data_IF_127706650207
#
_entry.id   IF_127706650207
#
_cell.length_a   1.000
_cell.length_b   1.000
_cell.length_c   1.000
_cell.angle_alpha   90.00
_cell.angle_beta   90.00
_cell.angle_gamma   90.00
#
_symmetry.space_group_name_H-M   'P 1'
#
loop_
_entity.id
_entity.type
_entity.pdbx_description
1 polymer ?
#
# COMPACT_ATOMS: atom_id res chain seq x y z
N UNK A 1 36.40 -61.84 -15.73
CA UNK A 1 34.91 -62.58 -15.81
C UNK A 1 34.55 -60.54 -14.73
N UNK A 2 33.95 -59.73 -15.98
CA UNK A 2 33.69 -58.31 -15.38
C UNK A 2 32.33 -58.27 -15.13
N UNK A 3 31.55 -58.10 -14.10
CA UNK A 3 30.22 -58.69 -13.56
C UNK A 3 29.34 -57.05 -14.50
N UNK A 4 28.19 -57.09 -14.89
CA UNK A 4 27.93 -56.42 -16.14
C UNK A 4 26.71 -55.69 -15.26
N UNK A 5 27.05 -54.06 -15.16
CA UNK A 5 26.17 -53.04 -14.93
C UNK A 5 24.40 -53.21 -13.82
N UNK A 6 24.42 -53.25 -12.74
CA UNK A 6 23.68 -53.13 -12.15
C UNK A 6 23.01 -51.93 -11.91
N UNK A 7 24.00 -50.89 -12.28
CA UNK A 7 23.50 -48.94 -11.54
C UNK A 7 22.78 -48.66 -12.65
N UNK A 8 22.31 -49.19 -14.36
CA UNK A 8 21.40 -48.51 -14.54
C UNK A 8 19.73 -48.52 -14.83
N UNK A 9 19.99 -49.96 -14.04
CA UNK A 9 18.16 -50.44 -13.94
C UNK A 9 17.77 -49.59 -12.57
N UNK A 10 18.50 -49.50 -11.51
CA UNK A 10 18.53 -48.85 -10.40
C UNK A 10 18.22 -47.20 -10.46
N UNK A 11 18.58 -46.74 -11.42
CA UNK A 11 18.68 -45.41 -11.59
C UNK A 11 17.18 -44.73 -12.18
N UNK A 12 17.12 -45.71 -13.26
CA UNK A 12 15.47 -45.85 -14.04
C UNK A 12 14.54 -46.43 -12.80
N UNK A 13 14.66 -46.90 -11.60
CA UNK A 13 13.77 -47.19 -10.82
C UNK A 13 13.32 -46.11 -9.71
N UNK A 14 14.20 -45.63 -9.61
CA UNK A 14 15.03 -44.51 -8.68
C UNK A 14 13.75 -43.09 -8.90
N UNK A 15 14.00 -43.02 -10.47
CA UNK A 15 13.39 -42.04 -11.63
C UNK A 15 11.66 -41.79 -11.55
N UNK A 16 11.41 -43.28 -11.71
CA UNK A 16 9.87 -43.35 -11.74
C UNK A 16 9.41 -43.29 -10.37
N UNK A 17 10.04 -43.64 -9.12
CA UNK A 17 9.06 -44.01 -7.90
C UNK A 17 9.59 -42.38 -7.38
N UNK A 18 10.38 -41.62 -7.78
CA UNK A 18 10.10 -40.27 -7.34
C UNK A 18 9.19 -39.63 -7.75
N UNK A 19 9.43 -39.64 -9.37
CA UNK A 19 7.89 -39.18 -9.93
C UNK A 19 6.82 -39.25 -9.90
N UNK A 20 5.77 -41.15 -9.42
CA UNK A 20 4.98 -41.16 -8.89
C UNK A 20 4.87 -40.58 -7.05
N UNK A 21 5.78 -40.91 -6.72
CA UNK A 21 5.74 -39.60 -5.12
C UNK A 21 5.67 -38.21 -5.16
N UNK A 22 6.18 -37.61 -6.13
CA UNK A 22 6.02 -36.26 -6.80
C UNK A 22 3.99 -36.11 -6.89
N UNK A 23 4.02 -37.00 -7.90
CA UNK A 23 2.14 -37.08 -8.66
C UNK A 23 1.25 -36.62 -7.39
N UNK A 24 1.94 -38.07 -6.20
CA UNK A 24 0.83 -37.84 -5.57
C UNK A 24 0.50 -36.82 -4.24
N UNK A 25 1.61 -35.99 -3.96
CA UNK A 25 2.28 -35.00 -3.46
C UNK A 25 1.64 -33.87 -4.13
N UNK A 26 1.60 -33.60 -5.26
CA UNK A 26 1.58 -32.70 -6.21
C UNK A 26 -0.37 -32.83 -6.19
N UNK A 27 -1.08 -34.02 -6.07
CA UNK A 27 -2.40 -33.97 -6.35
C UNK A 27 -3.53 -33.70 -5.12
N UNK A 28 -2.61 -34.12 -4.35
CA UNK A 28 -2.69 -33.93 -2.37
C UNK A 28 -2.96 -32.10 -2.61
N UNK A 29 -1.90 -31.52 -2.92
CA UNK A 29 -1.57 -29.84 -3.18
C UNK A 29 -2.67 -29.38 -3.63
N UNK A 30 -3.09 -29.94 -4.66
CA UNK A 30 -3.95 -29.43 -5.84
C UNK A 30 -5.17 -29.74 -4.51
N UNK A 31 -5.64 -30.84 -4.39
CA UNK A 31 -6.93 -31.14 -3.78
C UNK A 31 -7.19 -30.17 -2.63
N UNK A 32 -6.31 -29.60 -1.73
CA UNK A 32 -6.05 -28.99 -0.75
C UNK A 32 -6.61 -27.25 -0.89
N UNK A 33 -5.70 -26.78 -2.04
CA UNK A 33 -5.66 -25.82 -2.70
C UNK A 33 -7.28 -25.80 -3.81
N UNK A 34 -7.78 -26.66 -4.46
CA UNK A 34 -9.11 -26.12 -4.84
C UNK A 34 -10.02 -26.27 -3.83
N UNK A 35 -10.48 -27.24 -2.90
CA UNK A 35 -11.25 -27.17 -1.65
C UNK A 35 -11.01 -25.79 -0.92
N UNK A 36 -10.25 -25.43 -0.51
CA UNK A 36 -9.89 -23.65 -0.05
C UNK A 36 -10.43 -23.03 -0.60
N UNK A 37 -10.35 -22.52 -2.05
CA UNK A 37 -10.76 -21.74 -3.26
C UNK A 37 -12.32 -22.12 -3.02
N UNK A 38 -12.68 -22.89 -3.16
CA UNK A 38 -14.10 -23.74 -3.19
C UNK A 38 -14.69 -23.23 -1.42
N UNK A 39 -13.79 -23.25 -0.86
CA UNK A 39 -14.31 -23.02 0.90
C UNK A 39 -14.88 -21.71 0.56
N UNK A 40 -13.79 -20.53 0.26
CA UNK A 40 -13.61 -19.00 0.34
C UNK A 40 -15.13 -18.73 -0.66
N UNK A 41 -14.47 -19.30 -2.12
CA UNK A 41 -16.11 -18.59 -3.03
C UNK A 41 -17.41 -19.00 -2.33
N UNK A 42 -17.62 -20.15 -2.00
CA UNK A 42 -19.09 -20.87 -1.26
C UNK A 42 -19.20 -20.02 0.14
N UNK A 43 -18.62 -19.37 0.77
CA UNK A 43 -18.82 -18.54 1.98
C UNK A 43 -18.69 -16.53 1.69
N UNK A 44 -18.20 -16.49 0.34
CA UNK A 44 -17.94 -15.06 0.30
C UNK A 44 -16.94 -14.26 0.89
N UNK A 45 -16.42 -15.39 1.15
CA UNK A 45 -14.66 -15.09 2.72
C UNK A 45 -13.73 -14.21 1.33
N UNK A 46 -13.98 -13.74 0.07
CA UNK A 46 -13.21 -13.08 -0.65
C UNK A 46 -12.69 -11.80 -0.36
N UNK A 47 -11.99 -11.68 0.39
CA UNK A 47 -10.82 -10.33 1.08
C UNK A 47 -10.73 -9.36 -0.22
N UNK A 48 -11.14 -9.68 -0.87
CA UNK A 48 -10.56 -9.00 -2.18
C UNK A 48 -11.71 -8.28 -3.08
N UNK A 49 -12.83 -8.56 -2.72
CA UNK A 49 -14.35 -8.47 -2.86
C UNK A 49 -15.12 -7.85 -1.76
N UNK A 50 -14.64 -8.02 -0.73
CA UNK A 50 -14.99 -7.58 0.61
C UNK A 50 -14.47 -5.78 0.63
N UNK A 51 -13.19 -5.83 0.69
CA UNK A 51 -12.11 -4.62 0.35
C UNK A 51 -13.10 -3.45 -0.68
N UNK A 52 -13.23 -4.23 -1.83
CA UNK A 52 -13.02 -3.40 -3.10
C UNK A 52 -14.87 -2.80 -2.92
N UNK A 53 -15.49 -3.18 -2.58
CA UNK A 53 -17.15 -3.15 -2.42
C UNK A 53 -17.35 -2.33 -1.10
N UNK A 54 -16.66 -2.32 -0.25
CA UNK A 54 -16.32 -1.18 1.10
C UNK A 54 -16.17 0.27 0.65
N UNK A 55 -14.98 -0.21 -0.65
CA UNK A 55 -14.24 1.05 -1.23
C UNK A 55 -15.08 1.68 -2.24
N UNK A 56 -15.90 1.20 -2.30
CA UNK A 56 -16.76 1.19 -3.72
C UNK A 56 -17.78 2.50 -2.82
N UNK A 57 -18.50 1.51 -1.85
CA UNK A 57 -19.63 2.44 -1.04
C UNK A 57 -19.01 3.80 -0.30
N UNK A 58 -18.04 3.49 0.20
CA UNK A 58 -17.40 4.74 0.75
C UNK A 58 -16.70 6.07 -0.05
N UNK A 59 -16.62 5.41 -0.95
CA UNK A 59 -16.72 6.45 -2.38
C UNK A 59 -17.89 6.98 -2.54
N UNK A 60 -19.23 6.53 -2.64
CA UNK A 60 -20.25 6.52 -3.29
C UNK A 60 -20.84 7.50 -2.37
N UNK A 61 -20.63 7.46 -0.78
CA UNK A 61 -20.81 8.41 0.48
C UNK A 61 -20.65 9.34 0.25
N UNK A 62 -18.78 9.62 0.11
CA UNK A 62 -17.94 10.84 -0.12
C UNK A 62 -18.53 11.80 -1.32
N UNK A 63 -18.99 10.75 -2.51
CA UNK A 63 -19.75 11.69 -3.74
C UNK A 63 -20.96 12.62 -3.37
N UNK A 64 -22.00 11.82 -2.48
CA UNK A 64 -22.93 11.90 -2.05
C UNK A 64 -23.08 13.05 -1.40
N UNK A 65 -22.53 13.06 -0.08
CA UNK A 65 -21.97 14.21 1.12
C UNK A 65 -21.85 15.56 -0.33
N UNK A 66 -21.26 15.33 -1.02
CA UNK A 66 -20.70 16.48 -1.84
C UNK A 66 -21.51 17.04 -2.92
N UNK A 67 -22.68 16.45 -3.13
CA UNK A 67 -23.83 16.82 -4.07
C UNK A 67 -25.50 16.55 -3.36
N UNK A 68 -25.30 17.25 -2.07
CA UNK A 68 -26.38 17.54 -1.89
C UNK A 68 -26.31 19.00 -1.28
N UNK A 69 -27.41 19.48 -2.13
CA UNK A 69 -27.79 21.34 -1.84
C UNK A 69 -28.34 21.50 -0.35
N UNK A 70 -28.54 20.49 0.06
CA UNK A 70 -29.57 21.17 1.44
C UNK A 70 -28.24 21.82 2.76
N UNK A 71 -27.15 21.33 2.51
CA UNK A 71 -25.79 21.94 3.15
C UNK A 71 -25.91 23.83 2.45
N UNK A 72 -26.90 24.12 2.59
CA UNK A 72 -27.05 25.31 1.51
C UNK A 72 -26.71 26.59 2.76
N UNK A 73 -24.90 26.46 3.64
CA UNK A 73 -24.71 27.28 4.28
C UNK A 73 -22.90 27.68 3.81
N UNK A 74 -23.23 28.89 3.15
CA UNK A 74 -21.43 29.32 2.77
C UNK A 74 -20.31 27.65 1.81
N UNK A 75 -20.84 28.17 0.36
CA UNK A 75 -19.43 27.68 -0.24
C UNK A 75 -18.17 28.86 -0.48
N UNK A 76 -17.17 28.25 0.67
CA UNK A 76 -16.34 29.48 0.82
C UNK A 76 -15.51 28.62 1.87
N UNK A 77 -14.79 27.60 1.00
CA UNK A 77 -13.70 26.95 1.81
C UNK A 77 -13.87 25.93 2.24
N UNK A 78 -14.47 24.55 1.66
CA UNK A 78 -13.45 23.44 1.50
C UNK A 78 -12.14 23.28 3.01
N UNK A 79 -13.13 23.18 4.30
CA UNK A 79 -12.14 22.72 5.11
C UNK A 79 -12.26 20.82 5.00
N UNK A 80 -11.37 20.55 4.22
CA UNK A 80 -10.52 19.28 4.49
C UNK A 80 -10.88 18.83 5.78
N UNK A 81 -12.00 17.85 6.73
CA UNK A 81 -11.72 17.67 7.73
C UNK A 81 -11.35 16.20 7.61
N UNK A 82 -9.75 16.16 9.15
CA UNK A 82 -8.68 15.03 8.76
C UNK A 82 -9.41 14.20 9.34
N UNK A 83 -8.71 12.85 9.37
CA UNK A 83 -8.93 11.60 10.20
C UNK A 83 -10.17 11.57 11.65
N UNK A 84 -9.22 12.64 12.28
CA UNK A 84 -9.77 12.75 13.49
C UNK A 84 -11.07 14.03 13.43
N UNK A 85 -11.76 14.01 12.47
CA UNK A 85 -12.81 15.12 12.90
C UNK A 85 -12.15 16.36 12.77
N UNK A 86 -11.00 16.83 12.71
CA UNK A 86 -10.77 18.71 13.27
C UNK A 86 -10.68 18.97 11.78
N UNK A 87 -11.00 20.09 11.77
CA UNK A 87 -10.63 21.30 10.51
C UNK A 87 -9.49 22.10 10.69
N UNK A 88 -8.66 22.00 9.94
CA UNK A 88 -7.19 22.99 10.05
C UNK A 88 -7.63 23.84 9.41
N UNK A 89 -7.08 25.19 9.27
CA UNK A 89 -6.71 26.62 8.32
C UNK A 89 -6.12 26.12 7.26
N UNK A 90 -6.41 26.58 5.83
CA UNK A 90 -5.97 26.26 4.36
C UNK A 90 -4.62 26.86 4.21
N UNK A 91 -3.61 27.57 5.58
CA UNK A 91 -2.70 27.86 5.12
C UNK A 91 -2.33 27.39 6.93
N UNK A 92 -1.13 27.05 7.05
CA UNK A 92 -0.26 26.73 8.33
C UNK A 92 0.24 27.78 9.47
N UNK A 93 -0.15 27.74 10.13
CA UNK A 93 0.24 28.91 11.05
C UNK A 93 1.24 28.70 12.36
N UNK A 94 1.41 27.17 12.43
CA UNK A 94 2.97 26.94 13.27
C UNK A 94 4.22 27.72 12.47
N UNK A 95 5.14 27.81 13.72
CA UNK A 95 6.32 28.79 13.82
C UNK A 95 7.28 27.29 13.86
N UNK A 96 8.66 27.66 13.13
CA UNK A 96 9.55 26.54 13.33
C UNK A 96 11.17 27.21 12.86
N UNK A 97 11.85 26.86 13.62
CA UNK A 97 13.34 26.98 13.12
C UNK A 97 13.98 26.79 12.07
N UNK A 98 14.20 27.50 11.18
CA UNK A 98 14.93 26.87 9.56
C UNK A 98 16.65 26.68 10.04
N UNK A 99 16.84 25.29 9.61
CA UNK A 99 18.03 24.95 10.43
C UNK A 99 19.00 25.20 9.48
N UNK A 100 18.88 25.75 8.21
CA UNK A 100 20.16 26.09 7.38
C UNK A 100 20.52 27.91 8.06
N UNK A 101 19.34 28.63 8.56
CA UNK A 101 19.55 29.90 8.86
C UNK A 101 19.54 30.11 10.22
N UNK A 102 18.61 29.35 10.74
CA UNK A 102 18.14 29.94 12.50
C UNK A 102 17.02 30.79 12.06
N UNK A 103 16.56 30.94 11.65
CA UNK A 103 15.45 32.38 11.27
C UNK A 103 14.17 31.43 11.97
N UNK A 104 13.39 32.22 12.60
CA UNK A 104 11.75 31.00 12.76
C UNK A 104 11.14 32.37 11.78
N UNK A 105 10.43 30.71 10.91
CA UNK A 105 9.82 30.49 9.97
C UNK A 105 8.49 30.15 10.28
N UNK A 106 6.98 30.93 9.62
CA UNK A 106 6.20 29.97 9.68
C UNK A 106 6.13 28.69 8.37
N UNK A 107 4.85 27.98 8.73
CA UNK A 107 5.18 26.75 7.67
C UNK A 107 4.46 27.10 6.74
N UNK A 108 3.57 27.62 6.69
CA UNK A 108 2.59 28.49 5.36
C UNK A 108 3.38 29.52 4.26
N UNK A 109 4.55 29.51 5.04
CA UNK A 109 5.75 30.44 4.35
C UNK A 109 7.43 29.97 4.08
N UNK A 110 7.48 28.60 4.33
CA UNK A 110 8.45 28.10 4.51
C UNK A 110 9.11 27.85 2.83
N UNK A 111 8.23 27.40 2.03
CA UNK A 111 8.73 27.55 0.82
C UNK A 111 9.32 28.60 0.02
N UNK A 112 8.82 29.53 0.09
CA UNK A 112 9.12 31.13 -0.93
C UNK A 112 10.77 31.16 0.60
N UNK A 113 10.82 31.16 1.68
CA UNK A 113 11.84 30.79 2.12
C UNK A 113 12.62 30.17 1.68
N UNK A 114 12.83 28.74 1.67
CA UNK A 114 13.91 28.09 1.17
C UNK A 114 14.31 28.66 -0.38
N UNK A 115 13.38 29.51 -1.29
CA UNK A 115 14.08 29.99 -2.51
C UNK A 115 15.11 30.57 -2.45
N UNK A 116 14.84 31.96 -1.38
CA UNK A 116 15.99 32.75 -0.93
C UNK A 116 17.17 32.45 0.12
N UNK A 117 16.62 31.29 0.69
CA UNK A 117 17.75 30.64 2.30
C UNK A 117 18.63 29.63 1.25
N UNK A 118 18.38 28.57 0.26
CA UNK A 118 18.81 27.75 -0.56
C UNK A 118 19.34 28.45 -1.65
N UNK A 119 18.50 29.30 -2.43
CA UNK A 119 19.00 30.32 -3.88
C UNK A 119 20.03 30.63 -3.79
N UNK A 120 20.63 31.36 -2.98
CA UNK A 120 21.58 32.05 -2.38
C UNK A 120 22.81 31.30 -2.25
N UNK A 121 23.28 30.74 -2.95
CA UNK A 121 25.31 30.65 -2.18
C UNK A 121 25.62 31.52 -1.69
N UNK A 122 25.97 30.60 -0.39
CA UNK A 122 26.76 31.16 0.27
C UNK A 122 27.30 32.72 0.44
N UNK A 123 26.86 33.46 1.24
CA UNK A 123 28.33 34.92 1.80
C UNK A 123 28.48 33.76 3.19
N UNK A 124 30.04 34.00 3.00
CA UNK A 124 30.54 32.59 4.04
C UNK A 124 30.68 33.75 5.04
N UNK A 125 30.40 33.49 6.78
CA UNK A 125 31.44 33.23 7.88
C UNK A 125 31.90 35.22 7.48
N UNK A 126 31.14 35.47 8.54
CA UNK A 126 31.68 36.73 9.42
C UNK A 126 33.05 36.22 10.43
N UNK A 127 34.45 36.48 10.14
CA UNK A 127 35.23 36.22 10.83
C UNK A 127 35.51 37.40 11.28
#
# INVERSE_FOLDING_TARGET
MSLPNDKNGNMSFNSQLSAHLFSDLLDSIIVDVASECHRTARLGLDCNLEIEEEELRLSAEARARLSDPSNGGDVNGKYIVDIFGQTHPPVANDIFECMNCGQSIMAGRFAPHLEKCMGKRDSPLQL
#
